data_IF_714470471301
#
_entry.id   IF_714470471301
#
_cell.length_a   1.000
_cell.length_b   1.000
_cell.length_c   1.000
_cell.angle_alpha   90.00
_cell.angle_beta   90.00
_cell.angle_gamma   90.00
#
_symmetry.space_group_name_H-M   'P 1'
#
loop_
_entity.id
_entity.type
_entity.pdbx_description
1 polymer ?
#
# COMPACT_ATOMS: atom_id res chain seq x y z
N UNK A 1 12.62 -8.56 -14.74
CA UNK A 1 11.17 -8.84 -14.61
C UNK A 1 10.03 -8.53 -16.12
N UNK A 2 9.81 -8.93 -16.51
CA UNK A 2 8.44 -9.10 -17.41
C UNK A 2 7.71 -8.17 -17.31
N UNK A 3 7.01 -7.55 -18.08
CA UNK A 3 5.51 -6.60 -18.33
C UNK A 3 4.43 -7.64 -17.51
N UNK A 4 4.17 -8.53 -17.92
CA UNK A 4 3.48 -9.68 -16.96
C UNK A 4 2.97 -9.62 -15.27
N UNK A 5 4.58 -9.64 -14.93
CA UNK A 5 5.04 -9.74 -13.67
C UNK A 5 4.57 -8.63 -12.93
N UNK A 6 5.23 -7.30 -13.31
CA UNK A 6 5.02 -6.03 -12.82
C UNK A 6 3.30 -5.70 -12.80
N UNK A 7 2.64 -6.05 -13.71
CA UNK A 7 1.01 -5.92 -13.64
C UNK A 7 0.11 -6.68 -12.68
N UNK A 8 0.83 -8.02 -12.48
CA UNK A 8 0.33 -8.74 -11.52
C UNK A 8 0.76 -8.06 -10.32
N UNK A 9 1.78 -7.97 -9.85
CA UNK A 9 2.41 -7.54 -8.59
C UNK A 9 1.08 -6.20 -8.25
N UNK A 10 1.47 -5.00 -9.37
CA UNK A 10 0.44 -3.99 -9.21
C UNK A 10 -0.86 -4.24 -8.66
N UNK A 11 -1.46 -4.93 -9.41
CA UNK A 11 -2.65 -5.55 -9.08
C UNK A 11 -2.80 -5.97 -7.54
N UNK A 12 -2.17 -6.91 -7.34
CA UNK A 12 -1.86 -7.89 -5.95
C UNK A 12 -1.86 -6.64 -4.81
N UNK A 13 -0.81 -5.83 -5.30
CA UNK A 13 -0.73 -4.65 -3.97
C UNK A 13 -1.42 -3.51 -3.89
N UNK A 14 -2.41 -4.00 -5.25
CA UNK A 14 -3.74 -2.32 -5.00
C UNK A 14 -4.74 -3.67 -4.22
N UNK A 15 -4.84 -4.46 -4.14
CA UNK A 15 -6.40 -5.21 -3.89
C UNK A 15 -6.25 -4.59 -2.14
N UNK A 16 -5.26 -4.31 -1.05
CA UNK A 16 -5.89 -3.88 -0.14
C UNK A 16 -6.49 -2.06 -0.27
N UNK A 17 -5.33 -1.58 -1.22
CA UNK A 17 -6.61 -0.26 -1.37
C UNK A 17 -7.63 -0.26 -2.13
N UNK A 18 -8.17 -1.26 -2.52
CA UNK A 18 -9.48 -1.69 -2.84
C UNK A 18 -10.33 -1.80 -1.45
N UNK A 19 -10.12 -3.01 -1.36
CA UNK A 19 -10.55 -3.22 -0.23
C UNK A 19 -11.25 -2.04 0.83
N UNK A 20 -9.96 -0.86 1.44
CA UNK A 20 -10.33 0.05 2.01
C UNK A 20 -11.18 0.98 1.40
N UNK A 21 -10.74 1.01 0.23
CA UNK A 21 -12.16 1.73 -0.53
C UNK A 21 -13.13 1.10 -0.89
N UNK A 22 -13.43 0.13 -0.82
CA UNK A 22 -14.99 -0.13 -0.87
C UNK A 22 -15.67 0.00 0.44
N UNK A 23 -14.79 -0.55 1.71
CA UNK A 23 -15.24 -0.04 3.27
C UNK A 23 -15.26 1.33 2.97
N UNK A 24 -14.46 1.83 3.01
CA UNK A 24 -15.15 3.66 3.16
C UNK A 24 -15.52 4.38 1.84
N UNK A 25 -16.50 3.69 1.10
CA UNK A 25 -17.52 4.02 0.02
C UNK A 25 -19.03 3.84 0.57
N UNK A 26 -18.76 2.67 1.39
CA UNK A 26 -19.78 2.30 2.18
C UNK A 26 -20.24 3.20 3.01
N UNK A 27 -19.13 3.81 3.96
CA UNK A 27 -19.64 4.62 4.64
C UNK A 27 -20.00 5.67 4.54
N UNK A 28 -19.46 6.46 3.09
CA UNK A 28 -19.88 7.41 2.52
C UNK A 28 -21.22 7.92 2.43
N UNK A 29 -21.52 6.64 2.04
CA UNK A 29 -23.18 6.41 1.31
C UNK A 29 -23.34 7.63 -0.24
N UNK A 30 -23.09 8.24 -0.20
CA UNK A 30 -23.32 9.12 -1.37
C UNK A 30 -21.82 9.51 -1.88
N UNK A 31 -21.68 9.84 -3.48
CA UNK A 31 -20.59 10.12 -4.68
C UNK A 31 -20.62 11.60 -4.20
N UNK A 32 -19.19 11.93 -3.37
CA UNK A 32 -18.92 13.09 -3.57
C UNK A 32 -17.81 13.15 -4.10
N UNK A 33 -17.32 13.68 -4.95
CA UNK A 33 -16.10 13.82 -6.10
C UNK A 33 -14.87 14.03 -5.26
N UNK A 34 -15.25 14.68 -4.36
CA UNK A 34 -14.12 15.78 -3.48
C UNK A 34 -13.58 14.37 -2.87
N UNK A 35 -13.54 13.81 -1.36
CA UNK A 35 -13.26 12.87 -0.83
C UNK A 35 -12.94 11.74 -1.71
N UNK A 36 -13.50 10.77 -2.43
CA UNK A 36 -12.87 10.34 -3.45
C UNK A 36 -11.54 10.19 -4.13
N UNK A 37 -11.40 12.02 -5.17
CA UNK A 37 -10.59 11.74 -5.34
C UNK A 37 -9.36 12.03 -4.36
N UNK A 38 -9.62 12.88 -3.57
CA UNK A 38 -8.81 12.67 -2.57
C UNK A 38 -7.93 11.39 -1.76
N UNK A 39 -8.97 10.70 -1.98
CA UNK A 39 -8.55 9.81 -1.28
C UNK A 39 -7.98 8.20 -2.19
N UNK A 40 -8.65 8.41 -3.38
CA UNK A 40 -7.83 7.88 -4.86
C UNK A 40 -6.02 8.10 -4.83
N UNK A 41 -6.31 9.72 -4.92
CA UNK A 41 -4.77 10.50 -5.47
C UNK A 41 -3.79 10.21 -4.32
N UNK A 42 -4.65 10.27 -2.79
CA UNK A 42 -3.49 9.60 -1.82
C UNK A 42 -2.98 8.59 -1.52
N UNK A 43 -3.64 7.09 -1.92
CA UNK A 43 -3.60 5.53 -2.56
C UNK A 43 -2.31 5.49 -3.35
N UNK A 44 -2.87 6.30 -4.29
CA UNK A 44 -1.58 5.95 -6.31
C UNK A 44 -0.81 6.23 -5.44
N UNK A 45 -0.27 7.80 -4.95
CA UNK A 45 0.33 8.26 -4.37
C UNK A 45 1.50 7.66 -3.76
N UNK A 46 0.84 7.37 -2.31
CA UNK A 46 1.77 6.70 -1.21
C UNK A 46 2.12 5.18 -1.88
N UNK A 47 1.37 4.46 -2.85
CA UNK A 47 1.41 3.06 -3.12
C UNK A 47 2.68 3.18 -4.35
N UNK A 48 3.09 4.83 -4.84
CA UNK A 48 4.64 5.08 -6.00
C UNK A 48 5.61 5.31 -4.94
N UNK A 49 5.09 5.86 -3.71
CA UNK A 49 6.44 6.16 -3.10
C UNK A 49 6.71 5.58 -2.11
N UNK A 50 6.46 4.53 -1.58
CA UNK A 50 7.00 3.91 -0.81
C UNK A 50 7.35 2.76 -1.58
N UNK A 51 7.45 2.23 -2.47
CA UNK A 51 8.51 1.10 -3.44
C UNK A 51 9.81 1.99 -3.33
N UNK A 52 9.65 3.47 -3.40
CA UNK A 52 10.71 4.15 -3.91
C UNK A 52 11.76 4.40 -2.94
N UNK A 53 10.78 4.46 -1.52
CA UNK A 53 11.72 4.95 -0.61
C UNK A 53 12.37 3.29 -0.05
N UNK A 54 11.66 2.63 -0.31
CA UNK A 54 12.48 1.03 0.19
C UNK A 54 13.50 0.87 -0.35
N UNK A 55 13.48 1.06 -2.07
CA UNK A 55 14.48 1.02 -2.80
C UNK A 55 15.95 2.04 -2.56
N UNK A 56 15.62 3.22 -2.62
CA UNK A 56 16.23 4.37 -2.01
C UNK A 56 16.85 3.28 -0.37
N UNK A 57 16.20 3.68 0.46
CA UNK A 57 16.44 2.84 2.03
C UNK A 57 17.54 1.82 1.71
N UNK A 58 16.95 0.53 1.15
CA UNK A 58 17.76 -0.77 0.58
C UNK A 58 19.00 -0.19 0.01
N UNK A 59 18.88 0.25 -1.22
CA UNK A 59 20.14 0.28 -1.94
C UNK A 59 21.61 1.15 -0.70
N UNK A 60 20.90 2.01 0.21
CA UNK A 60 21.79 3.03 0.81
C UNK A 60 22.53 1.89 2.35
N UNK A 61 22.27 0.76 2.45
CA UNK A 61 21.74 -0.06 3.63
C UNK A 61 22.81 -1.46 2.73
N UNK A 62 22.64 -2.38 1.67
CA UNK A 62 23.15 -2.89 0.82
C UNK A 62 24.13 -4.22 1.35
N UNK A 63 25.06 -2.85 2.23
CA UNK A 63 26.61 -3.63 2.40
C UNK A 63 26.30 -3.73 4.19
N UNK A 64 25.12 -3.73 4.72
CA UNK A 64 24.93 -4.13 6.19
C UNK A 64 23.97 -4.95 6.39
N UNK A 65 23.10 -5.29 5.07
CA UNK A 65 21.79 -6.33 5.38
C UNK A 65 22.28 -7.56 4.39
N UNK A 66 23.57 -8.00 3.52
CA UNK A 66 23.78 -9.15 3.14
C UNK A 66 24.34 -10.03 4.69
N UNK A 67 24.25 -9.62 5.52
CA UNK A 67 24.70 -10.61 6.59
C UNK A 67 23.70 -10.65 7.04
N UNK A 68 22.69 -9.89 7.17
CA UNK A 68 21.75 -9.97 8.43
C UNK A 68 19.84 -10.13 8.06
N UNK A 69 20.05 -10.51 6.59
CA UNK A 69 18.48 -10.29 5.83
C UNK A 69 17.47 -11.13 6.24
N UNK A 70 18.18 -12.50 6.30
CA UNK A 70 17.03 -13.39 7.60
C UNK A 70 16.66 -13.03 8.39
N UNK A 71 16.77 -12.35 9.49
CA UNK A 71 16.47 -12.21 10.57
C UNK A 71 15.94 -11.07 10.63
N UNK A 72 16.02 -9.95 9.81
CA UNK A 72 15.37 -9.07 9.57
C UNK A 72 14.09 -8.85 8.99
N UNK A 73 13.88 -9.84 7.77
CA UNK A 73 12.93 -10.46 7.50
C UNK A 73 12.02 -11.05 8.51
N UNK A 74 12.22 -11.80 9.40
CA UNK A 74 11.94 -12.81 10.20
C UNK A 74 11.66 -12.07 11.34
N UNK A 75 11.98 -10.96 11.85
CA UNK A 75 11.40 -10.17 12.63
C UNK A 75 10.15 -9.46 12.65
N UNK A 76 10.47 -8.64 11.33
CA UNK A 76 9.14 -7.83 10.38
C UNK A 76 8.05 -9.02 10.63
N UNK A 77 8.30 -10.06 10.09
CA UNK A 77 7.04 -10.83 9.74
C UNK A 77 6.13 -11.29 10.98
N UNK A 78 7.49 -11.82 12.00
CA UNK A 78 7.04 -12.02 13.22
C UNK A 78 6.08 -10.85 13.99
N UNK A 79 6.59 -9.95 14.06
CA UNK A 79 6.33 -7.94 14.75
C UNK A 79 4.69 -8.13 14.01
N UNK A 80 4.48 -8.49 12.70
CA UNK A 80 3.36 -7.74 12.14
C UNK A 80 2.39 -9.07 12.27
N UNK A 81 2.71 -10.24 11.95
CA UNK A 81 1.35 -11.57 12.48
C UNK A 81 1.52 -11.32 13.73
N UNK A 82 2.06 -11.14 14.96
CA UNK A 82 1.79 -11.32 16.08
C UNK A 82 0.75 -9.92 16.69
N UNK A 83 0.81 -8.37 16.23
CA UNK A 83 0.18 -7.72 15.89
C UNK A 83 -1.20 -7.97 15.52
N UNK A 84 -1.14 -8.90 14.26
CA UNK A 84 -2.42 -9.08 13.81
C UNK A 84 -3.52 -9.66 14.18
N UNK A 85 -2.25 -11.01 15.12
CA UNK A 85 -3.73 -11.53 16.36
C UNK A 85 -3.57 -11.02 16.99
N UNK A 86 -3.40 -10.09 17.54
CA UNK A 86 -3.20 -9.08 19.25
C UNK A 86 -4.32 -8.61 18.52
N UNK A 87 -4.62 -7.76 17.20
CA UNK A 87 -5.89 -6.85 16.73
C UNK A 87 -6.94 -7.83 16.46
N UNK A 88 -6.94 -9.25 16.63
CA UNK A 88 -8.12 -9.82 15.97
C UNK A 88 -8.90 -10.38 17.20
N UNK A 89 -7.31 -10.30 18.36
CA UNK A 89 -8.19 -10.81 20.04
C UNK A 89 -8.82 -9.33 20.79
N UNK A 90 -9.15 -8.22 19.89
CA UNK A 90 -9.32 -6.90 20.71
C UNK A 90 -10.85 -7.30 20.05
N UNK A 91 -11.89 -7.22 20.96
CA UNK A 91 -13.33 -7.53 20.87
C UNK A 91 -13.68 -6.03 19.97
N UNK A 92 -15.15 -6.24 19.44
CA UNK A 92 -15.02 -5.12 17.97
C UNK A 92 -15.89 -3.89 18.58
N UNK A 93 -15.69 -3.75 20.04
CA UNK A 93 -16.81 -2.89 21.01
C UNK A 93 -15.62 -1.38 20.66
N UNK A 94 -15.13 -1.03 20.28
CA UNK A 94 -14.69 -0.06 19.19
C UNK A 94 -15.05 0.39 17.76
N UNK A 95 -16.37 0.60 17.84
CA UNK A 95 -16.75 1.36 16.24
C UNK A 95 -16.65 2.62 16.46
N UNK A 96 -14.95 2.51 16.46
CA UNK A 96 -14.59 3.84 15.57
C UNK A 96 -15.05 4.03 14.37
N UNK A 97 -16.23 4.67 14.03
CA UNK A 97 -16.73 4.88 12.08
C UNK A 97 -15.55 6.14 12.87
N UNK A 98 -14.39 5.78 11.92
CA UNK A 98 -13.70 6.47 10.73
C UNK A 98 -14.14 7.52 9.95
N UNK A 99 -13.55 8.88 9.95
CA UNK A 99 -14.11 9.38 9.00
C UNK A 99 -13.76 9.55 7.73
N UNK A 100 -13.98 9.30 6.36
CA UNK A 100 -13.23 9.14 5.24
C UNK A 100 -13.04 10.12 4.45
N UNK A 101 -13.69 11.09 4.99
CA UNK A 101 -13.61 12.72 4.97
C UNK A 101 -12.53 13.08 5.38
N UNK A 102 -12.06 12.60 6.61
CA UNK A 102 -10.71 13.27 7.32
C UNK A 102 -9.52 13.34 6.22
N UNK A 103 -8.84 13.83 5.92
CA UNK A 103 -7.37 13.68 5.50
C UNK A 103 -6.75 12.77 6.30
N UNK A 104 -6.76 13.59 7.89
CA UNK A 104 -5.69 12.51 9.00
C UNK A 104 -6.20 11.28 8.47
N UNK A 105 -7.34 10.64 8.26
CA UNK A 105 -7.56 9.18 8.42
C UNK A 105 -7.22 8.79 7.17
N UNK A 106 -7.65 9.58 5.83
CA UNK A 106 -7.18 9.09 4.61
C UNK A 106 -5.56 8.65 4.47
N UNK A 107 -4.90 9.48 4.50
CA UNK A 107 -3.14 9.48 5.15
C UNK A 107 -2.57 8.25 5.70
N UNK A 108 -3.36 8.08 6.67
CA UNK A 108 -2.90 7.01 7.75
C UNK A 108 -3.54 5.87 7.19
N UNK A 109 -4.36 5.22 6.29
CA UNK A 109 -4.93 4.46 5.88
C UNK A 109 -4.15 4.22 4.15
N UNK A 110 -3.31 5.11 3.58
CA UNK A 110 -2.93 5.23 3.09
C UNK A 110 -1.48 4.99 2.94
N UNK A 111 -1.30 5.13 4.17
CA UNK A 111 0.65 4.84 4.78
C UNK A 111 -0.02 3.00 5.09
N UNK A 112 -0.87 3.17 6.03
CA UNK A 112 -0.94 1.24 6.37
C UNK A 112 -0.89 0.57 5.24
N UNK A 113 -1.82 0.75 4.22
CA UNK A 113 -2.23 0.32 2.88
C UNK A 113 -0.84 -0.07 2.12
N UNK A 114 0.30 0.37 2.36
CA UNK A 114 1.47 1.04 1.21
C UNK A 114 2.66 0.44 2.01
N UNK A 115 2.29 -0.34 3.38
CA UNK A 115 3.94 -1.09 3.99
C UNK A 115 4.23 -2.14 2.86
N UNK A 116 3.38 -3.08 2.46
CA UNK A 116 3.68 -4.04 1.56
C UNK A 116 4.53 -3.34 0.41
N UNK A 117 4.07 -2.87 -0.27
CA UNK A 117 4.18 -1.68 -1.20
C UNK A 117 5.98 -1.12 -1.06
N UNK A 118 6.64 -0.65 -0.09
CA UNK A 118 7.92 -0.86 0.62
C UNK A 118 8.78 -1.96 0.53
N UNK A 119 8.06 -3.06 1.20
CA UNK A 119 8.66 -4.04 1.26
C UNK A 119 9.00 -4.82 -0.40
N UNK A 120 7.89 -4.52 -1.28
CA UNK A 120 8.28 -4.80 -2.77
C UNK A 120 9.73 -3.71 -3.29
N UNK A 121 9.34 -2.65 -3.31
CA UNK A 121 10.88 -1.46 -3.47
C UNK A 121 11.96 -2.08 -2.60
N UNK A 122 12.27 -2.19 -1.06
CA UNK A 122 13.57 -3.11 -0.48
C UNK A 122 13.98 -4.59 -1.48
N UNK A 123 12.85 -5.32 -2.49
CA UNK A 123 13.00 -6.50 -3.17
C UNK A 123 13.71 -6.06 -4.47
N UNK A 124 13.03 -4.99 -4.73
CA UNK A 124 13.89 -4.22 -5.82
C UNK A 124 15.08 -3.95 -6.14
N UNK A 125 15.60 -3.78 -5.04
CA UNK A 125 16.88 -3.21 -4.71
C UNK A 125 17.90 -4.63 -4.27
N UNK A 126 17.37 -5.63 -3.98
CA UNK A 126 18.39 -7.00 -3.72
C UNK A 126 18.11 -7.71 -5.30
N UNK A 127 16.90 -7.28 -6.10
CA UNK A 127 17.32 -8.01 -7.60
C UNK A 127 17.64 -7.38 -7.94
N UNK A 128 19.44 -6.74 -7.63
CA UNK A 128 19.73 -5.74 -8.35
C UNK A 128 19.51 -4.69 -9.49
N UNK A 129 18.76 -3.92 -9.38
CA UNK A 129 17.75 -3.21 -10.20
C UNK A 129 18.16 -1.58 -9.66
N UNK A 130 19.76 -1.32 -9.91
CA UNK A 130 20.55 -0.57 -9.81
C UNK A 130 20.03 0.94 -10.62
N UNK A 131 19.38 0.70 -11.79
CA UNK A 131 19.22 1.95 -12.28
C UNK A 131 17.80 2.66 -11.78
N UNK A 132 17.76 3.95 -11.55
CA UNK A 132 16.63 4.58 -10.89
C UNK A 132 15.59 4.52 -12.57
N UNK A 133 16.12 4.76 -13.65
CA UNK A 133 15.29 4.80 -14.80
C UNK A 133 14.12 3.41 -14.81
N UNK A 134 14.89 2.32 -14.09
CA UNK A 134 14.00 0.95 -14.47
C UNK A 134 13.22 0.71 -13.23
N UNK A 135 13.73 1.41 -12.29
CA UNK A 135 12.35 1.24 -11.18
C UNK A 135 10.94 2.51 -11.54
N UNK A 136 11.11 3.38 -12.44
CA UNK A 136 10.35 4.62 -12.07
C UNK A 136 9.09 3.59 -13.21
N UNK A 137 9.40 2.88 -14.22
CA UNK A 137 8.03 2.51 -15.19
C UNK A 137 7.38 1.29 -13.91
N UNK A 138 7.73 0.26 -13.01
CA UNK A 138 7.07 -0.06 -12.10
C UNK A 138 6.05 0.84 -10.79
N UNK A 139 7.02 1.41 -10.87
CA UNK A 139 6.39 2.49 -9.45
C UNK A 139 5.18 3.18 -10.40
N UNK A 140 5.44 3.93 -11.40
CA UNK A 140 3.90 4.44 -12.02
C UNK A 140 3.14 3.14 -12.74
N UNK A 141 3.03 2.07 -12.56
CA UNK A 141 2.06 1.03 -12.78
C UNK A 141 1.41 0.71 -11.98
N UNK A 142 2.01 0.72 -10.37
CA UNK A 142 1.56 0.38 -9.21
C UNK A 142 0.89 1.29 -8.40
N UNK A 143 1.44 3.10 -8.86
CA UNK A 143 0.62 4.02 -8.55
C UNK A 143 -0.88 4.25 -9.05
N UNK A 144 -0.66 3.54 -10.62
CA UNK A 144 -2.04 4.03 -11.52
C UNK A 144 -2.62 2.96 -10.97
N UNK A 145 -2.49 2.05 -11.15
CA UNK A 145 -3.37 0.62 -10.55
C UNK A 145 -4.12 0.82 -9.34
N UNK A 146 -3.19 1.35 -8.35
CA UNK A 146 -4.18 1.59 -7.20
C UNK A 146 -4.85 2.96 -7.25
N UNK A 147 -5.11 3.85 -8.18
CA UNK A 147 -5.64 5.11 -7.96
C UNK A 147 -6.86 3.99 -9.21
N UNK A 148 -6.79 3.83 -9.75
CA UNK A 148 -7.82 2.69 -10.55
C UNK A 148 -8.71 2.13 -9.76
N UNK A 149 -8.22 1.04 -9.46
CA UNK A 149 -8.99 0.28 -8.49
C UNK A 149 -9.75 0.98 -7.20
N UNK A 150 -9.00 1.90 -6.31
CA UNK A 150 -9.15 2.59 -5.12
C UNK A 150 -10.68 3.22 -5.85
N UNK A 151 -10.37 3.80 -7.20
CA UNK A 151 -11.84 4.59 -7.53
C UNK A 151 -12.85 3.71 -8.08
N UNK A 152 -12.37 2.54 -8.22
CA UNK A 152 -13.45 1.56 -8.87
C UNK A 152 -13.95 1.17 -6.98
N UNK A 153 -13.11 0.58 -6.23
CA UNK A 153 -13.36 0.18 -4.77
C UNK A 153 -14.54 1.10 -3.99
N UNK A 154 -14.36 2.57 -4.50
CA UNK A 154 -15.04 3.67 -3.77
C UNK A 154 -16.56 3.16 -4.29
N UNK A 155 -16.57 3.21 -6.03
CA UNK A 155 -18.09 3.58 -6.69
C UNK A 155 -18.76 1.97 -6.26
N UNK A 156 -17.92 0.89 -5.99
CA UNK A 156 -18.74 -0.04 -5.70
C UNK A 156 -19.02 0.38 -4.01
N UNK A 157 -18.15 0.02 -2.96
CA UNK A 157 -18.71 0.97 -2.01
C UNK A 157 -19.83 1.51 -1.62
N UNK A 158 -20.63 2.85 -2.31
CA UNK A 158 -21.25 3.54 -2.56
C UNK A 158 -22.51 3.08 -2.65
N UNK A 159 -22.57 1.97 -4.04
CA UNK A 159 -23.73 1.16 -4.20
C UNK A 159 -23.94 0.54 -3.43
N UNK A 160 -23.23 0.03 -2.59
CA UNK A 160 -23.69 -1.20 -1.74
C UNK A 160 -24.00 -0.31 -0.16
#
# INVERSE_FOLDING_TARGET
MTGLEIWLLAVGLAMDCFAVSIASGIILKRARLRPMLVMAISFGFFQALMPLLGWIGASFFSHLIESIDHWIAFGILTFLGGRMIMESFKDEDCKHEYDPTSLKVVLALAVATSIDALAVGVSFAFLGIKQFSAILSPIGIIGFVSFALSMVGLMFGIRF
#
